data_IF_244346392262
#
_entry.id   IF_244346392262
#
_cell.length_a   1.000
_cell.length_b   1.000
_cell.length_c   1.000
_cell.angle_alpha   90.00
_cell.angle_beta   90.00
_cell.angle_gamma   90.00
#
_symmetry.space_group_name_H-M   'P 1'
#
loop_
_entity.id
_entity.type
_entity.pdbx_description
1 polymer ?
#
# COMPACT_ATOMS: atom_id res chain seq x y z
N UNK A 1 -12.03 24.34 -47.02
CA UNK A 1 -11.72 23.16 -45.81
C UNK A 1 -10.52 23.23 -45.20
N UNK A 2 -10.99 23.04 -43.73
CA UNK A 2 -9.49 23.33 -42.75
C UNK A 2 -9.58 22.10 -42.31
N UNK A 3 -8.26 21.84 -42.28
CA UNK A 3 -7.66 20.54 -41.62
C UNK A 3 -7.92 20.62 -40.16
N UNK A 4 -8.79 19.67 -39.70
CA UNK A 4 -8.75 19.90 -38.03
C UNK A 4 -7.64 19.30 -36.96
N UNK A 5 -6.91 20.07 -36.45
CA UNK A 5 -5.63 19.81 -35.45
C UNK A 5 -6.28 18.84 -34.07
N UNK A 6 -7.29 18.20 -34.59
CA UNK A 6 -8.10 17.51 -33.17
C UNK A 6 -7.52 15.97 -33.28
N UNK A 7 -6.14 15.55 -33.10
CA UNK A 7 -5.98 13.95 -33.15
C UNK A 7 -5.14 14.06 -31.53
N UNK A 8 -5.80 13.26 -30.29
CA UNK A 8 -5.78 12.16 -29.63
C UNK A 8 -4.74 12.76 -28.54
N UNK A 9 -4.92 14.22 -27.90
CA UNK A 9 -4.08 14.89 -26.40
C UNK A 9 -5.10 14.27 -25.26
N UNK A 10 -5.75 13.48 -25.30
CA UNK A 10 -6.33 13.21 -24.07
C UNK A 10 -6.09 11.47 -23.67
N UNK A 11 -5.92 10.86 -24.92
CA UNK A 11 -5.07 9.61 -24.95
C UNK A 11 -3.70 9.36 -24.51
N UNK A 12 -2.58 10.37 -24.90
CA UNK A 12 -0.87 10.22 -24.86
C UNK A 12 -1.12 10.70 -22.75
N UNK A 13 -1.83 11.50 -22.80
CA UNK A 13 -1.79 11.91 -21.28
C UNK A 13 -2.07 10.59 -20.47
N UNK A 14 -2.89 9.59 -20.42
CA UNK A 14 -3.46 9.25 -19.60
C UNK A 14 -2.29 7.80 -20.03
N UNK A 15 -1.87 7.46 -20.88
CA UNK A 15 -0.59 6.25 -21.06
C UNK A 15 -0.27 7.14 -20.52
N UNK A 16 1.03 8.42 -20.75
CA UNK A 16 2.20 8.55 -20.07
C UNK A 16 2.01 8.56 -18.33
N UNK A 17 0.93 8.82 -18.03
CA UNK A 17 0.43 8.54 -16.08
C UNK A 17 0.51 6.95 -16.09
N UNK A 18 0.09 6.33 -16.71
CA UNK A 18 0.20 4.89 -16.40
C UNK A 18 1.68 4.60 -16.97
N UNK A 19 2.33 4.87 -17.53
CA UNK A 19 3.74 4.39 -17.74
C UNK A 19 4.50 4.67 -16.06
N UNK A 20 4.07 6.25 -15.78
CA UNK A 20 4.95 7.02 -14.49
C UNK A 20 4.11 6.10 -12.98
N UNK A 21 2.98 5.52 -13.45
CA UNK A 21 2.56 4.67 -12.31
C UNK A 21 2.99 3.17 -12.11
N UNK A 22 3.46 2.67 -13.29
CA UNK A 22 3.80 1.50 -13.96
C UNK A 22 5.15 1.53 -12.95
N UNK A 23 5.86 2.65 -13.43
CA UNK A 23 7.49 2.85 -12.86
C UNK A 23 7.69 3.37 -11.22
N UNK A 24 6.66 3.70 -10.78
CA UNK A 24 6.85 4.17 -9.81
C UNK A 24 6.50 2.84 -8.43
N UNK A 25 5.29 2.05 -9.20
CA UNK A 25 5.31 0.84 -8.84
C UNK A 25 6.33 -0.31 -8.88
N UNK A 26 7.27 -0.17 -9.83
CA UNK A 26 8.61 -1.37 -10.25
C UNK A 26 9.36 -1.04 -9.32
N UNK A 27 9.47 0.45 -8.64
CA UNK A 27 11.08 0.92 -7.66
C UNK A 27 10.24 0.46 -6.09
N UNK A 28 9.11 0.45 -6.17
CA UNK A 28 8.70 0.38 -4.89
C UNK A 28 9.18 -1.20 -4.37
N UNK A 29 8.65 -1.85 -5.75
CA UNK A 29 9.02 -3.74 -5.34
C UNK A 29 10.24 -3.85 -5.54
N UNK A 30 11.23 -3.52 -6.44
CA UNK A 30 12.32 -3.17 -5.64
C UNK A 30 12.82 -3.10 -4.86
N UNK A 31 12.34 -2.35 -4.11
CA UNK A 31 12.99 -1.57 -2.59
C UNK A 31 12.88 -2.51 -1.72
N UNK A 32 11.26 -3.23 -1.98
CA UNK A 32 10.58 -4.45 -1.08
C UNK A 32 11.53 -5.88 -1.23
N UNK A 33 12.00 -6.14 -2.49
CA UNK A 33 12.92 -7.01 -2.37
C UNK A 33 13.98 -7.16 -2.05
N UNK A 34 14.82 -5.82 -1.75
CA UNK A 34 15.74 -5.79 -1.25
C UNK A 34 15.69 -5.72 0.25
N UNK A 35 14.53 -5.65 0.68
CA UNK A 35 14.49 -5.42 2.19
C UNK A 35 14.24 -6.79 2.56
N UNK A 36 13.35 -7.49 1.91
CA UNK A 36 13.06 -9.22 2.32
C UNK A 36 14.73 -9.75 2.06
N UNK A 37 15.13 -9.50 1.25
CA UNK A 37 16.67 -10.32 0.92
C UNK A 37 17.19 -9.87 2.36
N UNK A 38 17.06 -8.54 2.51
CA UNK A 38 18.09 -7.86 4.09
C UNK A 38 17.53 -8.70 5.29
N UNK A 39 15.91 -9.38 5.25
CA UNK A 39 15.49 -9.94 6.27
C UNK A 39 14.29 -8.90 6.85
N UNK A 40 13.81 -8.02 6.16
CA UNK A 40 12.88 -7.49 6.92
C UNK A 40 11.36 -8.63 7.23
N UNK A 41 11.20 -8.64 8.76
CA UNK A 41 10.16 -8.83 8.82
C UNK A 41 9.02 -8.23 8.22
N UNK A 42 7.39 -9.12 8.21
CA UNK A 42 6.79 -8.59 7.63
C UNK A 42 4.99 -9.38 8.47
N UNK A 43 4.55 -8.89 8.68
CA UNK A 43 3.70 -9.68 9.37
C UNK A 43 1.83 -8.73 8.86
N UNK A 44 1.04 -9.63 9.38
CA UNK A 44 -0.77 -9.55 8.96
C UNK A 44 -1.33 -10.36 7.92
N UNK A 45 -2.52 -9.90 8.01
CA UNK A 45 -2.83 -10.94 7.18
C UNK A 45 -2.65 -11.26 5.42
N UNK A 46 -2.16 -11.03 5.02
CA UNK A 46 -1.49 -10.80 3.87
C UNK A 46 0.29 -11.01 3.57
N UNK A 47 0.68 -10.84 4.59
CA UNK A 47 2.27 -10.93 4.76
C UNK A 47 2.80 -12.41 3.59
N UNK A 48 2.36 -13.48 3.22
CA UNK A 48 3.02 -14.31 2.85
C UNK A 48 2.29 -13.74 1.18
N UNK A 49 1.16 -13.56 1.18
CA UNK A 49 0.44 -12.94 -0.71
C UNK A 49 1.85 -11.71 -1.07
N UNK A 50 1.96 -10.88 0.25
CA UNK A 50 3.21 -9.95 -0.10
C UNK A 50 4.19 -10.35 -0.18
N UNK A 51 4.86 -11.36 0.16
CA UNK A 51 6.46 -12.04 0.05
C UNK A 51 6.26 -12.83 -1.62
N UNK A 52 5.33 -13.36 -1.24
CA UNK A 52 4.92 -14.32 -3.21
C UNK A 52 4.77 -12.98 -4.31
N UNK A 53 4.12 -11.91 -3.99
CA UNK A 53 4.07 -11.00 -5.39
C UNK A 53 5.65 -10.14 -5.35
N UNK A 54 5.69 -10.08 -4.19
CA UNK A 54 7.85 -9.17 -4.40
C UNK A 54 8.32 -10.25 -5.30
N UNK A 55 8.48 -11.08 -4.57
CA UNK A 55 9.23 -12.30 -5.60
C UNK A 55 8.97 -12.30 -7.21
N UNK A 56 7.72 -12.43 -7.08
CA UNK A 56 7.10 -12.72 -8.36
C UNK A 56 7.04 -12.10 -9.35
N UNK A 57 7.03 -10.50 -8.68
CA UNK A 57 6.76 -9.22 -9.77
C UNK A 57 8.89 -9.48 -10.02
N UNK A 58 9.82 -9.31 -9.05
CA UNK A 58 11.21 -9.44 -9.63
C UNK A 58 12.00 -10.17 -10.00
N UNK A 59 11.42 -11.92 -10.19
CA UNK A 59 11.68 -12.56 -11.47
C UNK A 59 10.96 -12.37 -12.96
N UNK A 60 9.72 -11.93 -12.97
CA UNK A 60 9.04 -11.58 -13.92
C UNK A 60 9.33 -10.23 -14.65
N UNK A 61 9.80 -9.24 -13.86
CA UNK A 61 10.40 -8.15 -14.16
C UNK A 61 11.91 -7.24 -14.60
N UNK A 62 12.23 -8.66 -13.79
CA UNK A 62 14.33 -8.40 -13.65
C UNK A 62 15.06 -8.39 -15.12
N UNK A 63 15.12 -6.80 -15.39
CA UNK A 63 16.03 -6.89 -16.57
C UNK A 63 15.08 -6.84 -18.16
N UNK A 64 13.97 -6.44 -17.76
CA UNK A 64 12.87 -6.52 -18.83
C UNK A 64 12.46 -5.03 -18.74
N UNK A 65 13.45 -4.79 -20.41
CA UNK A 65 13.25 -3.27 -20.88
C UNK A 65 11.52 -3.27 -21.43
N UNK A 66 10.29 -2.54 -21.02
CA UNK A 66 9.29 -2.63 -21.71
C UNK A 66 9.76 -1.46 -22.81
N UNK A 67 9.52 -2.29 -24.21
CA UNK A 67 9.14 -1.27 -25.27
C UNK A 67 8.53 -0.77 -25.97
N UNK A 68 7.32 -0.55 -25.30
CA UNK A 68 6.13 -0.07 -25.66
C UNK A 68 5.04 0.25 -24.53
N UNK A 69 4.83 1.70 -24.80
CA UNK A 69 3.86 2.19 -23.93
C UNK A 69 2.19 2.08 -23.70
N UNK A 70 1.93 1.17 -24.91
CA UNK A 70 0.55 0.67 -25.55
C UNK A 70 -0.02 -0.28 -24.38
N UNK A 71 1.03 -1.05 -23.62
CA UNK A 71 0.18 -2.27 -23.20
C UNK A 71 0.73 -2.07 -21.56
N UNK A 72 0.84 -1.08 -21.10
CA UNK A 72 1.03 -0.80 -19.48
C UNK A 72 -0.01 -0.61 -18.81
N UNK A 73 -1.32 -0.62 -19.03
CA UNK A 73 -2.62 -1.22 -18.36
C UNK A 73 -2.58 -1.81 -17.89
N UNK A 74 -2.67 -2.95 -18.98
CA UNK A 74 -2.56 -4.73 -18.62
C UNK A 74 -1.79 -4.88 -17.74
N UNK A 75 -0.68 -4.25 -17.71
CA UNK A 75 0.80 -4.38 -16.40
C UNK A 75 -0.12 -4.37 -15.04
N UNK A 76 -0.45 -2.91 -15.40
CA UNK A 76 -0.85 -2.14 -14.05
C UNK A 76 -2.07 -2.97 -13.62
N UNK A 77 -3.16 -3.96 -14.46
CA UNK A 77 -3.83 -4.97 -14.03
C UNK A 77 -3.61 -6.28 -13.51
N UNK A 78 -2.00 -6.18 -13.27
CA UNK A 78 -1.53 -7.58 -12.42
C UNK A 78 -1.58 -8.01 -11.65
N UNK A 79 -2.52 -8.93 -10.45
CA UNK A 79 -1.87 -9.41 -9.33
C UNK A 79 -0.97 -8.75 -8.50
N UNK A 80 0.34 -9.03 -9.38
CA UNK A 80 1.67 -8.98 -9.21
C UNK A 80 1.87 -8.07 -8.87
N UNK A 81 1.76 -6.69 -9.51
CA UNK A 81 1.59 -5.44 -9.29
C UNK A 81 0.77 -4.64 -8.13
N UNK A 82 -0.25 -5.26 -7.96
CA UNK A 82 -1.64 -4.86 -7.10
C UNK A 82 -0.63 -4.72 -5.61
N UNK A 83 0.43 -4.09 -4.84
CA UNK A 83 0.83 -3.53 -3.61
C UNK A 83 0.85 -2.01 -3.68
N UNK A 84 0.47 -1.75 -2.67
CA UNK A 84 0.35 -0.23 -2.47
C UNK A 84 0.48 0.31 -0.87
N UNK A 85 2.21 1.12 -1.15
CA UNK A 85 2.39 1.56 0.13
C UNK A 85 1.29 2.58 0.79
N UNK A 86 0.80 2.38 2.10
CA UNK A 86 0.00 3.95 3.09
C UNK A 86 1.00 3.84 3.91
N UNK A 87 0.79 5.26 4.70
CA UNK A 87 1.69 6.05 5.91
C UNK A 87 1.92 4.58 7.25
N UNK A 88 1.21 3.62 7.34
CA UNK A 88 1.89 2.50 8.37
C UNK A 88 0.96 1.30 8.03
N UNK A 89 0.60 1.08 6.45
CA UNK A 89 0.68 -0.47 6.08
C UNK A 89 0.91 -0.50 4.73
N UNK A 90 1.37 -1.60 4.50
CA UNK A 90 1.68 -1.88 2.95
C UNK A 90 0.35 -2.74 2.26
N UNK A 91 -0.54 -2.04 1.41
CA UNK A 91 -1.78 -2.77 0.81
C UNK A 91 -1.29 -4.03 -0.02
N UNK A 92 -1.55 -4.97 -0.06
CA UNK A 92 -1.55 -6.06 -1.00
C UNK A 92 -2.60 -6.17 -1.86
N UNK A 93 -3.53 -5.81 -2.12
CA UNK A 93 -4.20 -4.69 -3.17
C UNK A 93 -5.29 -6.14 -3.49
N UNK A 94 -6.28 -6.39 -3.20
CA UNK A 94 -7.58 -7.52 -3.77
C UNK A 94 -8.81 -7.15 -3.53
N UNK A 95 -9.27 -6.52 -4.98
CA UNK A 95 -10.62 -5.89 -4.69
C UNK A 95 -11.98 -6.50 -3.79
N UNK A 96 -11.68 -7.67 -3.91
CA UNK A 96 -12.68 -8.49 -3.72
C UNK A 96 -12.41 -8.37 -1.74
N UNK A 97 -11.54 -8.60 -1.33
CA UNK A 97 -11.18 -8.34 0.55
C UNK A 97 -10.77 -7.39 0.49
N UNK A 98 -11.28 -5.79 0.13
CA UNK A 98 -11.04 -4.78 0.63
C UNK A 98 -11.72 -4.39 1.15
N UNK A 99 -11.33 -3.83 2.80
CA UNK A 99 -12.12 -3.10 3.51
C UNK A 99 -12.73 -1.62 3.58
N UNK A 100 -11.30 -0.85 3.01
CA UNK A 100 -11.37 0.26 2.62
C UNK A 100 -12.77 1.09 1.37
N UNK A 101 -12.61 1.90 1.10
CA UNK A 101 -12.92 2.69 -0.23
C UNK A 101 -12.45 2.39 -1.29
N UNK A 102 -13.04 2.29 -2.36
CA UNK A 102 -12.15 1.78 -4.10
C UNK A 102 -12.04 3.35 -4.81
N UNK A 103 -10.60 3.61 -5.25
CA UNK A 103 -11.23 4.88 -6.46
C UNK A 103 -10.68 4.08 -7.53
N UNK A 104 -12.41 4.10 -8.00
CA UNK A 104 -12.70 3.67 -9.38
C UNK A 104 -13.52 1.92 -9.30
N UNK A 105 -13.73 1.28 -10.33
CA UNK A 105 -14.92 0.11 -10.20
C UNK A 105 -13.62 -1.57 -9.81
N UNK A 106 -14.11 -2.06 -9.25
CA UNK A 106 -13.64 -3.34 -9.12
C UNK A 106 -13.16 -3.89 -10.33
N UNK A 107 -13.30 -4.34 -11.65
CA UNK A 107 -13.27 -4.30 -12.72
C UNK A 107 -12.42 -3.62 -13.50
N UNK A 108 -12.14 -2.49 -12.89
CA UNK A 108 -11.01 -1.35 -13.58
C UNK A 108 -9.30 -1.68 -12.99
N UNK A 109 -9.14 -2.03 -14.35
CA UNK A 109 -7.72 -2.45 -14.65
C UNK A 109 -6.61 -1.04 -13.30
N UNK A 110 -6.90 -0.40 -13.29
CA UNK A 110 -6.92 0.98 -12.39
C UNK A 110 -7.62 0.90 -11.05
N UNK A 111 -8.11 0.73 -10.72
CA UNK A 111 -8.70 0.46 -9.59
C UNK A 111 -8.02 0.39 -8.35
N UNK A 112 -7.51 1.28 -7.70
CA UNK A 112 -6.54 1.47 -6.40
C UNK A 112 -7.36 1.51 -5.06
N UNK A 113 -6.65 1.04 -4.15
CA UNK A 113 -7.45 1.24 -2.74
C UNK A 113 -7.60 2.58 -2.18
N UNK A 114 -8.40 3.49 -1.17
CA UNK A 114 -7.93 4.08 -0.79
C UNK A 114 -7.08 4.02 0.35
N UNK A 115 -5.70 4.26 0.40
CA UNK A 115 -4.64 3.51 1.80
C UNK A 115 -5.37 4.48 2.97
N UNK A 116 -5.37 5.47 2.90
CA UNK A 116 -5.91 6.20 3.74
C UNK A 116 -7.33 5.45 4.90
N UNK A 117 -8.02 5.21 4.35
CA UNK A 117 -9.39 4.41 4.58
C UNK A 117 -9.50 3.73 5.26
N UNK A 118 -8.09 2.94 5.67
CA UNK A 118 -7.62 1.39 5.38
C UNK A 118 -8.37 0.97 7.10
N UNK A 119 -9.26 -0.23 7.22
CA UNK A 119 -9.80 -0.80 8.00
C UNK A 119 -9.27 -1.67 9.12
N UNK A 120 -8.99 -1.82 9.92
CA UNK A 120 -8.03 -2.61 10.99
C UNK A 120 -8.36 -3.61 10.71
N UNK A 121 -9.32 -4.40 10.03
CA UNK A 121 -9.27 -5.96 9.79
C UNK A 121 -9.40 -5.97 8.38
N UNK A 122 -8.92 -5.45 7.60
CA UNK A 122 -8.77 -5.42 6.45
C UNK A 122 -7.94 -6.85 5.73
N UNK A 123 -8.12 -7.73 4.84
CA UNK A 123 -7.77 -8.75 4.95
C UNK A 123 -6.37 -8.53 3.46
N UNK A 124 -6.42 -7.14 3.28
CA UNK A 124 -5.44 -7.15 2.40
C UNK A 124 -3.94 -6.46 2.92
N UNK A 125 -4.11 -6.27 4.91
CA UNK A 125 -3.01 -5.52 5.13
C UNK A 125 -1.81 -6.08 5.05
N UNK A 126 -0.79 -6.24 4.71
CA UNK A 126 0.26 -6.71 5.28
C UNK A 126 1.25 -5.60 6.26
N UNK A 127 2.06 -5.95 6.65
CA UNK A 127 2.83 -4.53 7.80
C UNK A 127 4.25 -5.23 7.62
N UNK A 128 5.10 -4.23 7.05
CA UNK A 128 6.53 -4.40 7.05
C UNK A 128 7.15 -3.68 8.24
N UNK A 129 8.07 -3.90 8.64
CA UNK A 129 9.85 -3.00 9.75
C UNK A 129 8.89 -1.20 9.80
N UNK A 130 9.53 -1.14 8.10
CA UNK A 130 9.42 0.08 7.95
C UNK A 130 7.60 0.65 8.28
N UNK A 131 6.59 0.12 8.28
CA UNK A 131 5.41 0.17 8.27
C UNK A 131 5.39 0.48 10.00
N UNK A 132 5.69 -0.64 10.80
CA UNK A 132 5.47 -0.95 12.30
C UNK A 132 6.57 0.46 12.53
N UNK A 133 7.75 1.13 12.08
CA UNK A 133 8.32 2.02 12.90
C UNK A 133 7.29 3.38 12.69
N UNK A 134 6.39 3.67 11.30
CA UNK A 134 5.50 4.65 11.65
C UNK A 134 4.53 4.31 12.59
N UNK A 135 4.02 2.94 12.99
CA UNK A 135 3.06 2.89 13.93
C UNK A 135 3.62 2.95 15.39
N UNK A 136 5.19 2.79 15.68
CA UNK A 136 5.61 3.45 16.53
C UNK A 136 5.77 4.67 17.14
N UNK A 137 5.98 5.81 15.76
CA UNK A 137 6.53 6.91 16.16
C UNK A 137 4.45 8.01 16.22
N UNK A 138 3.80 7.19 15.60
CA UNK A 138 2.04 7.69 16.26
C UNK A 138 2.28 7.29 17.42
N UNK A 139 2.50 5.93 17.93
CA UNK A 139 2.10 5.72 19.31
C UNK A 139 2.82 6.55 20.47
N UNK A 140 3.99 7.11 20.23
CA UNK A 140 5.01 7.48 20.58
C UNK A 140 4.07 8.89 20.99
N UNK A 141 3.82 9.79 19.78
CA UNK A 141 3.34 11.02 19.68
C UNK A 141 1.65 10.70 20.37
N UNK A 142 1.21 9.82 20.66
CA UNK A 142 -0.02 9.93 21.29
C UNK A 142 0.22 9.34 22.46
N UNK A 143 1.03 8.82 23.05
CA UNK A 143 1.09 8.81 24.38
C UNK A 143 1.67 9.59 25.30
N UNK A 144 2.30 10.97 24.67
CA UNK A 144 2.30 12.02 25.47
C UNK A 144 1.10 12.93 25.51
N UNK A 145 0.17 13.08 24.27
CA UNK A 145 -1.24 13.66 24.04
C UNK A 145 -2.25 12.95 25.46
N UNK A 146 -2.24 11.23 25.32
CA UNK A 146 -2.52 10.77 26.66
C UNK A 146 -2.22 10.74 28.32
N UNK A 147 -0.50 11.27 28.08
CA UNK A 147 0.03 11.71 29.26
C UNK A 147 -0.32 12.78 29.85
N UNK A 148 -0.85 13.57 29.13
CA UNK A 148 -1.29 15.23 29.01
C UNK A 148 -2.10 15.51 30.36
N UNK A 149 -2.49 15.94 31.51
CA UNK A 149 -2.99 16.37 32.53
C UNK A 149 -4.51 16.99 32.22
N UNK A 150 -4.06 18.05 31.11
CA UNK A 150 -5.09 19.24 30.59
C UNK A 150 -5.82 18.72 29.95
N UNK A 151 -5.77 17.46 29.32
CA UNK A 151 -6.84 16.56 28.29
C UNK A 151 -8.10 16.94 28.58
N UNK A 152 -9.04 16.91 28.21
CA UNK A 152 -10.32 16.74 28.04
C UNK A 152 -10.69 15.02 28.78
N UNK A 153 -11.65 14.68 29.79
CA UNK A 153 -11.48 13.07 29.64
C UNK A 153 -12.20 12.37 28.83
N UNK A 154 -13.27 13.42 27.65
CA UNK A 154 -13.76 13.05 26.45
C UNK A 154 -12.82 12.14 25.68
N UNK A 155 -11.54 13.50 25.37
CA UNK A 155 -10.60 13.44 24.46
C UNK A 155 -9.59 12.02 25.43
N UNK A 156 -9.06 11.94 26.23
CA UNK A 156 -8.18 10.72 26.85
C UNK A 156 -8.85 9.57 26.90
N UNK A 157 -10.50 9.40 26.61
CA UNK A 157 -10.64 7.50 26.98
C UNK A 157 -10.20 7.07 25.20
N UNK A 158 -10.65 8.27 24.03
CA UNK A 158 -10.84 7.95 22.54
C UNK A 158 -9.20 7.66 22.20
N UNK A 159 -8.17 8.55 23.00
CA UNK A 159 -7.11 8.48 22.67
C UNK A 159 -5.58 7.24 23.19
N UNK A 160 -6.61 7.16 24.65
CA UNK A 160 -6.28 5.49 25.18
C UNK A 160 -6.40 4.74 24.21
N UNK A 161 -7.28 4.45 23.60
CA UNK A 161 -8.26 3.21 22.74
C UNK A 161 -7.46 3.38 21.96
N UNK A 162 -7.11 4.02 21.11
CA UNK A 162 -6.06 3.99 19.77
C UNK A 162 -4.58 3.83 20.66
N UNK A 163 -4.20 4.28 21.50
CA UNK A 163 -2.76 4.20 21.77
C UNK A 163 -2.69 2.22 21.59
N UNK A 164 -3.90 2.04 22.60
CA UNK A 164 -4.02 0.45 23.08
C UNK A 164 -3.77 -0.63 21.66
N UNK A 165 -4.65 0.08 20.83
CA UNK A 165 -4.66 0.02 19.24
C UNK A 165 -3.44 -0.54 18.92
N UNK A 166 -2.47 0.83 19.04
CA UNK A 166 -1.07 1.39 17.95
C UNK A 166 -0.66 -0.22 18.73
N UNK A 167 -0.35 0.09 20.14
CA UNK A 167 0.88 -0.89 20.70
C UNK A 167 0.43 -2.92 20.23
N UNK A 168 -1.00 -3.07 20.60
CA UNK A 168 -1.05 -4.58 20.21
C UNK A 168 -0.81 -4.61 18.32
N UNK A 169 -0.68 -3.96 17.47
CA UNK A 169 -0.48 -3.80 16.17
C UNK A 169 1.41 -3.91 16.32
N UNK A 170 2.06 -3.38 16.81
CA UNK A 170 3.71 -3.13 17.50
C UNK A 170 3.83 -5.22 18.08
N UNK A 171 3.42 -5.35 18.95
CA UNK A 171 3.26 -6.89 19.57
C UNK A 171 3.10 -7.82 18.90
N UNK A 172 2.01 -7.90 17.87
CA UNK A 172 1.70 -8.38 16.95
C UNK A 172 2.53 -8.89 15.98
N UNK A 173 3.07 -7.87 15.45
CA UNK A 173 4.25 -8.04 14.52
C UNK A 173 5.29 -7.94 15.32
N UNK A 174 6.25 -8.00 16.53
CA UNK A 174 7.18 -8.68 17.28
C UNK A 174 7.32 -9.88 17.56
N UNK A 175 5.75 -10.42 17.68
CA UNK A 175 5.72 -11.41 18.28
C UNK A 175 5.29 -12.78 17.00
N UNK A 176 5.85 -12.06 16.07
CA UNK A 176 5.07 -13.40 14.68
C UNK A 176 3.35 -13.26 14.88
N UNK A 177 2.63 -13.11 15.62
CA UNK A 177 1.17 -13.21 16.11
C UNK A 177 0.43 -13.15 14.97
N UNK A 178 -0.41 -14.02 14.41
CA UNK A 178 -1.13 -13.84 13.26
C UNK A 178 -2.49 -13.16 13.61
N UNK A 179 -2.81 -11.75 13.00
CA UNK A 179 -3.67 -10.76 13.21
C UNK A 179 -5.13 -10.97 12.51
#
# INVERSE_FOLDING_TARGET
MLQGYTGSYEAGFLDDYAFEDWLFRMEGIAEDEQRLLAGEHVSGPAADTYRYRVHAAAREFAGRVLHRERHVRDLLGNPVLQIHHGEAITCVFDPAKAACQLRGTADDPMVTPDTDDCRPRCRNIARTDRDIARVQEAADELAEIVNDRLTPPIRHARERHELDRLLTIIDNHRTGAPQ
#
